data_IF_847279242835
#
_entry.id   IF_847279242835
#
_cell.length_a   1.000
_cell.length_b   1.000
_cell.length_c   1.000
_cell.angle_alpha   90.00
_cell.angle_beta   90.00
_cell.angle_gamma   90.00
#
_symmetry.space_group_name_H-M   'P 1'
#
loop_
_entity.id
_entity.type
_entity.pdbx_description
1 polymer ?
#
# COMPACT_ATOMS: atom_id res chain seq x y z
N UNK A 1 -82.14 4.18 42.01
CA UNK A 1 -81.22 5.14 41.94
C UNK A 1 -80.75 5.89 40.73
N UNK A 2 -80.72 6.18 39.61
CA UNK A 2 -80.46 7.50 39.29
C UNK A 2 -79.00 8.09 39.69
N UNK A 3 -78.10 8.41 38.60
CA UNK A 3 -78.25 9.27 36.87
C UNK A 3 -77.06 9.20 36.50
N UNK A 4 -77.33 8.64 34.83
CA UNK A 4 -77.47 9.77 33.81
C UNK A 4 -75.83 10.85 33.48
N UNK A 5 -75.18 10.03 32.45
CA UNK A 5 -74.93 10.85 31.58
C UNK A 5 -73.91 11.47 31.63
N UNK A 6 -72.80 12.14 30.67
CA UNK A 6 -72.44 12.74 29.83
C UNK A 6 -71.10 12.26 28.97
N UNK A 7 -71.35 12.12 27.75
CA UNK A 7 -70.48 11.55 26.85
C UNK A 7 -69.62 13.31 26.32
N UNK A 8 -68.46 12.32 26.12
CA UNK A 8 -67.45 13.50 25.26
C UNK A 8 -66.68 12.78 24.46
N UNK A 9 -66.79 12.51 23.15
CA UNK A 9 -65.78 12.42 22.08
C UNK A 9 -64.61 13.13 22.36
N UNK A 10 -63.44 12.52 21.71
CA UNK A 10 -62.35 12.65 20.77
C UNK A 10 -61.22 12.56 21.26
N UNK A 11 -60.22 12.46 20.59
CA UNK A 11 -59.84 11.44 19.07
C UNK A 11 -58.41 10.71 19.31
N UNK A 12 -58.94 9.96 18.50
CA UNK A 12 -57.12 9.11 18.43
C UNK A 12 -56.18 10.22 17.91
N UNK A 13 -54.87 9.61 18.26
CA UNK A 13 -54.01 10.26 18.55
C UNK A 13 -52.65 8.55 18.06
N UNK A 14 -52.91 8.57 16.81
CA UNK A 14 -52.00 7.64 16.15
C UNK A 14 -50.72 7.14 16.03
N UNK A 15 -50.03 7.40 17.33
CA UNK A 15 -48.13 7.55 16.93
C UNK A 15 -47.74 6.77 16.19
N UNK A 16 -47.49 6.66 14.95
CA UNK A 16 -46.60 6.65 13.69
C UNK A 16 -44.85 6.27 14.33
N UNK A 17 -44.28 5.58 14.89
CA UNK A 17 -43.28 5.11 14.83
C UNK A 17 -42.80 5.32 13.66
N UNK A 18 -41.93 6.15 13.32
CA UNK A 18 -41.57 6.10 12.04
C UNK A 18 -39.69 5.38 12.36
N UNK A 19 -39.90 4.21 12.22
CA UNK A 19 -38.29 3.67 12.22
C UNK A 19 -38.11 4.43 10.96
N UNK A 20 -36.97 5.26 11.08
CA UNK A 20 -36.37 6.06 10.19
C UNK A 20 -34.77 4.80 9.82
N UNK A 21 -35.02 4.31 8.79
CA UNK A 21 -34.04 3.52 7.93
C UNK A 21 -33.18 4.70 7.58
N UNK A 22 -32.38 5.10 7.82
CA UNK A 22 -31.17 6.09 7.59
C UNK A 22 -30.38 5.37 6.57
N UNK A 23 -31.48 5.53 5.00
CA UNK A 23 -30.32 5.03 3.58
C UNK A 23 -29.55 5.93 3.65
N UNK A 24 -28.57 5.45 3.74
CA UNK A 24 -27.24 6.16 2.90
C UNK A 24 -27.13 6.33 1.61
N UNK A 25 -28.10 7.21 1.64
CA UNK A 25 -27.38 7.52 0.10
C UNK A 25 -26.28 7.73 -0.56
N UNK A 26 -25.44 7.05 -0.74
CA UNK A 26 -24.73 8.22 -1.65
C UNK A 26 -24.76 9.23 -2.14
N UNK A 27 -24.13 10.34 -1.83
CA UNK A 27 -24.27 11.69 -2.44
C UNK A 27 -23.76 11.51 -4.07
N UNK A 28 -24.59 11.44 -5.02
CA UNK A 28 -23.93 11.47 -6.52
C UNK A 28 -23.56 12.72 -7.03
N UNK A 29 -22.01 13.04 -6.61
CA UNK A 29 -21.32 14.47 -6.77
C UNK A 29 -21.61 14.83 -8.38
N UNK A 30 -22.75 16.14 -9.00
CA UNK A 30 -22.88 16.09 -9.69
C UNK A 30 -21.23 16.72 -10.73
N UNK A 31 -21.38 15.68 -11.98
CA UNK A 31 -20.45 15.61 -12.73
C UNK A 31 -19.26 14.59 -12.01
N UNK A 32 -19.45 14.08 -11.76
CA UNK A 32 -18.45 12.50 -10.88
C UNK A 32 -18.25 12.03 -12.08
N UNK A 33 -16.93 11.46 -11.84
CA UNK A 33 -16.58 10.11 -12.90
C UNK A 33 -17.29 9.07 -12.44
N UNK A 34 -18.18 8.17 -13.33
CA UNK A 34 -18.53 6.83 -12.64
C UNK A 34 -18.87 5.98 -14.28
N UNK A 35 -18.40 4.84 -13.57
CA UNK A 35 -18.59 3.40 -14.52
C UNK A 35 -17.49 3.56 -15.43
N UNK A 36 -17.45 3.42 -17.02
CA UNK A 36 -16.82 3.47 -17.98
C UNK A 36 -15.70 4.92 -17.77
N UNK A 37 -15.91 5.96 -17.57
CA UNK A 37 -15.20 7.11 -17.70
C UNK A 37 -14.37 7.24 -16.36
N UNK A 38 -14.81 6.71 -15.06
CA UNK A 38 -14.08 6.06 -13.89
C UNK A 38 -12.99 4.76 -14.29
N UNK A 39 -13.47 4.41 -14.72
CA UNK A 39 -11.99 3.17 -15.33
C UNK A 39 -11.25 3.93 -16.10
N UNK A 40 -11.64 4.35 -17.34
CA UNK A 40 -10.70 5.02 -17.88
C UNK A 40 -9.66 5.62 -17.24
N UNK A 41 -10.19 6.40 -16.31
CA UNK A 41 -9.20 7.28 -15.47
C UNK A 41 -8.21 6.34 -14.56
N UNK A 42 -9.02 5.52 -13.92
CA UNK A 42 -7.59 4.58 -13.04
C UNK A 42 -7.18 3.57 -14.07
N UNK A 43 -7.03 3.18 -15.65
CA UNK A 43 -6.16 3.20 -16.55
C UNK A 43 -5.52 3.86 -16.63
N UNK A 44 -5.30 5.53 -16.53
CA UNK A 44 -4.66 5.64 -16.98
C UNK A 44 -3.78 6.63 -15.96
N UNK A 45 -4.10 6.15 -14.68
CA UNK A 45 -3.14 6.16 -13.38
C UNK A 45 -2.07 5.23 -13.39
N UNK A 46 -2.75 4.03 -13.29
CA UNK A 46 -2.10 2.09 -13.91
C UNK A 46 -1.10 2.70 -14.03
N UNK A 47 -1.03 3.26 -15.54
CA UNK A 47 -0.11 3.38 -16.94
C UNK A 47 0.47 4.05 -16.20
N UNK A 48 0.35 5.55 -15.43
CA UNK A 48 1.53 6.18 -15.03
C UNK A 48 1.90 5.84 -14.07
N UNK A 49 1.80 4.90 -12.79
CA UNK A 49 2.39 3.95 -12.24
C UNK A 49 3.40 3.19 -12.88
N UNK A 50 3.29 2.60 -13.31
CA UNK A 50 4.04 1.13 -14.21
C UNK A 50 5.32 2.33 -15.37
N UNK A 51 4.65 3.59 -15.66
CA UNK A 51 5.27 3.76 -16.31
C UNK A 51 7.07 4.69 -16.15
N UNK A 52 6.14 5.39 -14.60
CA UNK A 52 7.43 6.08 -13.46
C UNK A 52 8.35 5.22 -12.93
N UNK A 53 8.33 4.03 -13.44
CA UNK A 53 9.47 2.61 -12.65
C UNK A 53 10.41 2.46 -13.79
N UNK A 54 10.07 3.02 -15.25
CA UNK A 54 10.88 2.52 -16.38
C UNK A 54 12.28 3.41 -16.53
N UNK A 55 12.42 4.94 -16.40
CA UNK A 55 13.60 5.39 -16.25
C UNK A 55 14.12 6.08 -15.08
N UNK A 56 13.84 5.68 -14.41
CA UNK A 56 14.34 6.40 -12.64
C UNK A 56 15.50 5.97 -12.27
N UNK A 57 16.63 6.80 -12.63
CA UNK A 57 18.10 6.66 -12.18
C UNK A 57 18.17 7.18 -10.77
N UNK A 58 17.35 8.08 -10.51
CA UNK A 58 17.04 8.88 -9.10
C UNK A 58 18.01 7.53 -7.91
N UNK A 59 18.49 7.56 -6.93
CA UNK A 59 18.82 6.88 -6.10
C UNK A 59 18.17 7.29 -4.65
N UNK A 60 18.11 7.25 -3.55
CA UNK A 60 17.27 7.39 -2.96
C UNK A 60 18.15 6.91 -1.34
N UNK A 61 18.56 7.19 -0.47
CA UNK A 61 18.84 6.52 0.87
C UNK A 61 17.34 6.95 2.17
N UNK A 62 17.66 5.97 2.54
CA UNK A 62 15.70 6.14 3.42
C UNK A 62 15.67 4.67 4.55
N UNK A 63 14.71 5.05 5.43
CA UNK A 63 14.53 4.73 6.80
C UNK A 63 13.22 3.42 6.42
N UNK A 64 13.51 2.25 6.67
CA UNK A 64 12.15 1.34 6.69
C UNK A 64 12.13 1.07 8.11
N UNK A 65 10.77 0.86 8.25
CA UNK A 65 10.72 0.39 9.58
C UNK A 65 9.21 -0.68 9.38
N UNK A 66 9.93 -1.72 9.77
CA UNK A 66 8.70 -3.52 9.55
C UNK A 66 8.42 -3.49 10.96
N UNK A 67 7.36 -3.86 10.88
CA UNK A 67 6.28 -4.67 11.75
C UNK A 67 5.72 -6.28 11.74
N UNK A 68 6.16 -6.94 12.27
CA UNK A 68 5.47 -7.69 12.66
C UNK A 68 4.85 -8.39 14.03
N UNK A 69 3.93 -9.85 13.75
CA UNK A 69 3.58 -10.43 15.34
C UNK A 69 4.99 -10.15 16.19
N UNK A 70 5.98 -11.09 15.62
CA UNK A 70 7.20 -11.24 16.05
C UNK A 70 7.65 -9.69 16.67
N UNK A 71 7.54 -8.70 16.27
CA UNK A 71 8.42 -7.76 16.61
C UNK A 71 8.52 -6.56 15.29
N UNK A 72 9.37 -5.31 15.97
CA UNK A 72 9.46 -5.07 14.76
C UNK A 72 11.13 -4.53 14.39
N UNK A 73 11.74 -4.32 13.05
CA UNK A 73 12.94 -4.03 12.77
C UNK A 73 12.89 -2.47 11.98
N UNK A 74 13.77 -1.76 12.20
CA UNK A 74 14.21 -0.59 11.37
C UNK A 74 15.63 -0.75 10.76
N UNK A 75 15.53 -0.35 9.04
CA UNK A 75 16.69 -0.48 8.69
C UNK A 75 17.05 0.79 8.03
N UNK A 76 18.23 0.98 7.80
CA UNK A 76 18.68 2.33 7.24
C UNK A 76 19.07 1.85 5.42
N UNK A 77 18.17 2.33 4.67
CA UNK A 77 18.86 1.23 3.27
C UNK A 77 19.42 2.63 2.03
N UNK A 78 19.94 2.28 1.72
CA UNK A 78 21.11 2.79 0.46
C UNK A 78 20.88 1.96 -0.92
N UNK A 79 19.90 2.87 -1.78
CA UNK A 79 19.85 2.49 -3.09
C UNK A 79 21.28 2.25 -3.96
N UNK A 80 21.84 1.24 -4.93
CA UNK A 80 22.58 1.83 -6.15
C UNK A 80 22.44 1.15 -6.51
N UNK A 81 23.36 1.25 -8.30
CA UNK A 81 23.44 0.58 -9.30
C UNK A 81 23.13 -0.96 -9.53
N UNK A 82 23.59 -1.40 -8.71
CA UNK A 82 24.43 -2.44 -7.86
C UNK A 82 22.97 -3.88 -7.07
N UNK A 83 22.28 -3.19 -6.70
CA UNK A 83 21.29 -3.60 -5.45
C UNK A 83 21.41 -2.16 -4.32
N UNK A 84 20.42 -2.85 -3.53
CA UNK A 84 20.38 -1.99 -2.60
C UNK A 84 21.17 -2.54 -0.94
N UNK A 85 21.75 -1.59 -0.35
CA UNK A 85 22.35 -1.88 1.15
C UNK A 85 21.18 -2.08 1.76
N UNK A 86 21.24 -2.78 2.94
CA UNK A 86 20.31 -1.99 4.22
C UNK A 86 21.13 -2.51 5.25
N UNK A 87 21.35 -1.70 6.56
CA UNK A 87 21.80 -1.67 7.70
C UNK A 87 20.66 -1.78 9.02
N UNK A 88 21.06 -2.46 9.70
CA UNK A 88 19.57 -3.04 11.28
C UNK A 88 19.94 -1.98 11.91
N UNK A 89 19.08 -0.90 12.30
CA UNK A 89 19.44 0.31 12.66
C UNK A 89 18.56 0.19 14.42
N UNK A 90 17.21 -0.34 14.07
CA UNK A 90 17.03 -0.69 15.47
C UNK A 90 15.76 -2.20 15.56
N UNK A 91 15.63 -2.69 16.69
CA UNK A 91 14.97 -4.25 16.84
C UNK A 91 14.22 -3.82 18.04
N UNK A 92 12.77 -4.04 18.00
CA UNK A 92 11.78 -3.31 18.72
C UNK A 92 12.16 -1.95 19.42
N UNK A 93 12.16 -1.29 18.35
CA UNK A 93 13.09 0.47 18.71
C UNK A 93 13.75 0.70 19.72
N UNK A 94 14.70 -0.77 19.87
CA UNK A 94 16.12 -0.58 20.44
C UNK A 94 17.02 -0.76 19.69
N UNK A 95 18.27 -0.13 20.04
CA UNK A 95 19.49 -0.15 19.50
C UNK A 95 20.01 -2.04 19.25
N UNK A 96 20.23 -2.26 18.49
CA UNK A 96 20.77 -3.61 18.02
C UNK A 96 21.64 -4.01 18.69
N UNK A 97 21.58 -5.46 20.12
CA UNK A 97 22.76 -5.95 20.69
C UNK A 97 24.21 -6.38 20.10
N UNK A 98 24.48 -6.99 20.55
CA UNK A 98 26.18 -7.34 19.83
C UNK A 98 25.91 -8.22 19.46
N UNK A 99 25.19 -9.44 18.78
CA UNK A 99 24.62 -10.70 18.28
C UNK A 99 23.86 -10.52 17.38
N UNK A 100 22.81 -9.35 17.00
CA UNK A 100 22.49 -8.78 16.06
C UNK A 100 23.06 -8.29 15.44
N UNK A 101 24.01 -7.03 16.05
CA UNK A 101 24.63 -6.61 14.85
C UNK A 101 26.19 -7.27 14.28
N UNK A 102 26.23 -8.09 14.95
CA UNK A 102 27.76 -9.27 14.41
C UNK A 102 26.42 -9.70 12.98
N UNK A 103 25.47 -10.07 12.75
CA UNK A 103 24.39 -11.55 12.32
C UNK A 103 24.31 -10.43 11.20
N UNK A 104 23.95 -8.54 11.52
CA UNK A 104 24.09 -7.90 10.54
C UNK A 104 25.08 -7.47 9.24
N UNK A 105 26.63 -7.45 10.19
CA UNK A 105 27.49 -7.49 9.97
C UNK A 105 27.83 -8.44 8.61
N UNK A 106 27.62 -9.34 9.51
CA UNK A 106 28.50 -10.93 8.52
C UNK A 106 27.20 -11.04 7.35
N UNK A 107 26.05 -10.57 7.18
CA UNK A 107 25.38 -10.68 6.23
C UNK A 107 25.56 -9.44 5.33
N UNK A 108 25.84 -8.87 5.65
CA UNK A 108 26.76 -7.53 4.66
C UNK A 108 27.96 -7.79 4.12
N UNK A 109 28.35 -8.37 4.60
CA UNK A 109 29.91 -8.82 4.39
C UNK A 109 29.90 -9.70 3.40
N UNK A 110 29.13 -10.94 3.83
CA UNK A 110 28.37 -11.98 2.35
C UNK A 110 28.45 -11.01 1.26
N UNK A 111 27.48 -10.39 1.64
CA UNK A 111 26.86 -9.71 -0.25
C UNK A 111 28.36 -9.04 -0.45
N UNK A 112 28.74 -8.40 0.24
CA UNK A 112 30.07 -8.07 -0.23
C UNK A 112 31.34 -8.99 -1.50
N UNK A 113 31.16 -9.97 -0.61
CA UNK A 113 32.32 -10.63 -0.70
C UNK A 113 31.72 -11.89 -2.07
N UNK A 114 30.18 -12.06 -2.09
CA UNK A 114 29.67 -12.67 -2.63
C UNK A 114 28.79 -11.75 -4.03
N UNK A 115 29.26 -11.99 -4.77
CA UNK A 115 28.49 -11.07 -6.20
C UNK A 115 27.31 -11.84 -6.33
N UNK A 116 27.34 -13.07 -6.50
CA UNK A 116 26.59 -14.10 -6.97
C UNK A 116 25.16 -13.88 -6.68
N UNK A 117 25.09 -14.09 -5.12
CA UNK A 117 24.16 -13.88 -3.91
C UNK A 117 23.86 -12.48 -3.89
N UNK A 118 24.57 -11.45 -4.25
CA UNK A 118 23.64 -9.95 -4.66
C UNK A 118 22.91 -9.51 -5.75
N UNK A 119 23.11 -11.02 -7.15
CA UNK A 119 22.71 -10.96 -8.35
C UNK A 119 21.61 -12.02 -8.26
N UNK A 120 21.29 -12.43 -7.15
CA UNK A 120 20.03 -13.86 -6.63
C UNK A 120 19.09 -12.82 -5.93
N UNK A 121 19.78 -12.08 -4.79
CA UNK A 121 18.46 -10.73 -4.44
C UNK A 121 17.96 -10.15 -4.89
N UNK A 122 19.39 -9.34 -5.99
CA UNK A 122 18.34 -8.33 -6.99
C UNK A 122 17.52 -9.21 -7.93
N UNK A 123 17.88 -10.72 -8.80
CA UNK A 123 16.55 -11.19 -9.27
C UNK A 123 15.66 -11.34 -8.28
N UNK A 124 15.34 -12.09 -7.21
CA UNK A 124 14.16 -12.09 -6.38
C UNK A 124 13.21 -10.72 -6.40
N UNK A 125 13.96 -9.68 -5.86
CA UNK A 125 13.42 -8.39 -5.43
C UNK A 125 12.65 -8.13 -7.24
N UNK A 126 13.45 -8.06 -8.69
CA UNK A 126 12.69 -7.78 -10.12
C UNK A 126 11.69 -8.90 -9.78
N UNK A 127 11.50 -10.17 -9.29
CA UNK A 127 10.57 -10.94 -9.50
C UNK A 127 9.35 -10.13 -8.92
N UNK A 128 9.23 -10.14 -7.55
CA UNK A 128 8.59 -9.60 -6.42
C UNK A 128 7.56 -8.22 -7.28
N UNK A 129 8.98 -7.20 -7.82
CA UNK A 129 8.42 -6.49 -8.47
C UNK A 129 7.31 -6.01 -9.55
N UNK A 130 7.71 -7.62 -10.67
CA UNK A 130 7.02 -7.65 -11.62
C UNK A 130 5.48 -8.27 -11.10
N UNK A 131 5.45 -9.06 -9.90
CA UNK A 131 4.46 -9.63 -9.68
C UNK A 131 3.45 -8.61 -9.32
N UNK A 132 4.14 -7.91 -7.95
CA UNK A 132 3.45 -6.55 -8.10
C UNK A 132 2.71 -5.61 -9.32
N UNK A 133 3.37 -5.28 -10.14
CA UNK A 133 3.03 -4.56 -11.61
C UNK A 133 1.98 -5.21 -12.29
N UNK A 134 2.13 -6.72 -12.23
CA UNK A 134 1.13 -7.98 -12.79
C UNK A 134 -0.40 -7.30 -12.06
N UNK A 135 -0.16 -7.54 -10.78
CA UNK A 135 -1.53 -7.07 -9.83
C UNK A 135 -1.78 -5.67 -10.51
N UNK A 136 -1.12 -4.32 -10.03
CA UNK A 136 -1.67 -3.41 -10.55
C UNK A 136 -2.15 -3.31 -11.96
N UNK A 137 -1.43 -3.85 -12.92
CA UNK A 137 -1.60 -3.67 -14.25
C UNK A 137 -3.25 -4.39 -14.68
N UNK A 138 -3.47 -5.06 -13.64
CA UNK A 138 -5.44 -5.89 -14.06
C UNK A 138 -6.36 -5.04 -13.38
N UNK A 139 -5.69 -4.07 -12.53
CA UNK A 139 -6.83 -3.26 -11.45
C UNK A 139 -7.72 -2.82 -11.96
N UNK A 140 -7.86 -1.96 -13.21
CA UNK A 140 -8.91 -1.58 -14.32
C UNK A 140 -10.12 -2.41 -14.33
N UNK A 141 -9.73 -3.15 -14.75
CA UNK A 141 -10.60 -4.76 -15.35
C UNK A 141 -11.04 -5.08 -14.03
N UNK A 142 -10.71 -5.74 -12.42
CA UNK A 142 -10.86 -6.40 -11.69
C UNK A 142 -12.25 -5.67 -11.09
N UNK A 143 -12.30 -4.12 -10.98
CA UNK A 143 -12.97 -3.29 -10.14
C UNK A 143 -13.83 -2.35 -10.61
N UNK A 144 -15.51 -2.40 -10.21
CA UNK A 144 -16.03 -0.83 -10.91
C UNK A 144 -15.54 0.15 -9.70
N UNK A 145 -15.79 1.14 -10.08
CA UNK A 145 -15.36 2.55 -9.38
C UNK A 145 -16.20 3.45 -10.07
N UNK A 146 -16.43 3.98 -8.72
CA UNK A 146 -17.17 5.52 -8.28
C UNK A 146 -16.45 6.31 -7.91
N UNK A 147 -16.71 7.80 -8.35
CA UNK A 147 -16.57 8.46 -7.53
C UNK A 147 -17.03 8.90 -6.38
N UNK A 148 -16.61 9.25 -5.18
CA UNK A 148 -17.37 9.39 -3.99
C UNK A 148 -17.06 10.72 -3.40
N UNK A 149 -16.06 11.74 -3.60
CA UNK A 149 -15.67 12.77 -3.37
C UNK A 149 -14.13 13.46 -3.99
N UNK A 150 -13.70 14.15 -3.87
CA UNK A 150 -12.69 15.45 -4.30
C UNK A 150 -12.21 16.34 -3.16
N UNK A 151 -11.19 16.44 -3.01
CA UNK A 151 -10.31 17.09 -1.81
C UNK A 151 -9.17 17.80 -2.97
N UNK A 152 -9.61 19.26 -3.28
CA UNK A 152 -8.29 19.83 -4.04
C UNK A 152 -8.28 18.74 -5.42
N UNK A 153 -6.89 18.88 -5.38
CA UNK A 153 -6.41 17.77 -7.00
C UNK A 153 -6.89 16.17 -6.45
N UNK A 154 -7.05 15.89 -5.35
CA UNK A 154 -7.01 14.30 -5.01
C UNK A 154 -8.55 14.05 -5.25
N UNK A 155 -8.59 12.63 -5.62
CA UNK A 155 -9.96 12.07 -6.61
C UNK A 155 -10.21 11.51 -5.26
N UNK A 156 -10.82 10.58 -4.40
CA UNK A 156 -11.35 9.86 -3.96
C UNK A 156 -12.79 8.81 -4.97
N UNK A 157 -12.31 7.39 -4.98
CA UNK A 157 -13.10 6.28 -5.59
C UNK A 157 -13.71 5.34 -5.22
N UNK A 158 -14.75 5.17 -4.51
CA UNK A 158 -15.20 3.60 -4.25
C UNK A 158 -14.90 2.38 -5.10
N UNK A 159 -14.48 1.17 -4.46
CA UNK A 159 -13.79 0.15 -5.68
C UNK A 159 -15.03 -1.11 -5.23
N UNK A 160 -15.31 -1.95 -5.70
CA UNK A 160 -15.67 -2.64 -5.89
C UNK A 160 -16.10 -4.07 -6.86
N UNK A 161 -15.76 -5.15 -6.59
CA UNK A 161 -15.43 -6.52 -7.68
C UNK A 161 -16.24 -6.28 -8.99
N UNK A 162 -15.47 -6.38 -10.10
CA UNK A 162 -16.22 -6.50 -11.06
C UNK A 162 -16.61 -8.20 -11.69
N UNK A 163 -17.76 -7.89 -11.67
CA UNK A 163 -18.42 -9.66 -11.81
C UNK A 163 -18.48 -10.14 -12.95
N UNK A 164 -17.71 -9.50 -14.26
CA UNK A 164 -16.99 -9.98 -15.59
C UNK A 164 -15.34 -10.30 -15.46
N UNK A 165 -15.11 -9.71 -13.79
CA UNK A 165 -13.63 -9.98 -14.18
C UNK A 165 -12.91 -11.27 -14.11
N UNK A 166 -12.20 -12.08 -15.27
CA UNK A 166 -11.75 -13.18 -14.97
C UNK A 166 -10.20 -13.11 -14.68
N UNK A 167 -9.26 -13.34 -13.37
CA UNK A 167 -8.66 -13.11 -13.20
C UNK A 167 -7.54 -13.81 -13.88
N UNK A 168 -6.74 -13.21 -14.61
CA UNK A 168 -5.53 -13.68 -15.16
C UNK A 168 -3.94 -15.03 -14.19
N UNK A 169 -4.43 -14.80 -13.51
CA UNK A 169 -3.48 -15.87 -12.38
C UNK A 169 -4.36 -16.17 -10.67
N UNK A 170 -3.74 -16.93 -10.10
CA UNK A 170 -4.30 -16.90 -8.99
C UNK A 170 -4.15 -15.99 -7.96
N UNK A 171 -2.82 -15.32 -7.54
CA UNK A 171 -3.05 -13.81 -7.25
C UNK A 171 -4.18 -12.88 -7.48
N UNK A 172 -4.63 -12.69 -8.51
CA UNK A 172 -5.39 -11.70 -9.20
C UNK A 172 -7.06 -12.35 -8.16
N UNK A 173 -7.14 -13.16 -8.17
CA UNK A 173 -8.45 -14.05 -7.48
C UNK A 173 -8.73 -13.36 -6.26
N UNK A 174 -7.54 -12.44 -5.47
CA UNK A 174 -7.89 -12.13 -4.84
C UNK A 174 -9.15 -10.79 -4.51
N UNK A 175 -9.41 -9.91 -5.88
CA UNK A 175 -9.92 -9.35 -6.40
C UNK A 175 -11.30 -9.41 -6.38
N UNK A 176 -12.05 -10.45 -6.34
CA UNK A 176 -13.02 -10.92 -6.50
C UNK A 176 -13.50 -11.04 -5.00
N UNK A 177 -13.06 -10.60 -4.01
CA UNK A 177 -13.43 -10.77 -2.65
C UNK A 177 -12.95 -9.75 -1.95
N UNK A 178 -12.62 -8.21 -2.70
CA UNK A 178 -12.25 -7.18 -2.11
C UNK A 178 -12.88 -5.45 -2.46
N UNK A 179 -12.89 -5.35 -2.16
CA UNK A 179 -13.71 -3.57 -1.73
C UNK A 179 -12.89 -2.51 -0.88
N UNK A 180 -12.94 -1.53 -1.19
CA UNK A 180 -12.70 -0.43 -0.70
C UNK A 180 -12.76 1.17 -1.35
N UNK A 181 -11.68 1.98 -0.94
CA UNK A 181 -11.44 3.05 -1.68
C UNK A 181 -10.15 3.43 -2.19
N UNK A 182 -10.07 4.18 -3.39
CA UNK A 182 -8.82 4.71 -4.12
C UNK A 182 -8.65 6.03 -3.79
N UNK A 183 -7.73 6.17 -3.63
CA UNK A 183 -7.26 8.10 -3.50
C UNK A 183 -6.32 8.31 -4.73
N UNK A 184 -6.29 9.08 -5.76
CA UNK A 184 -5.67 9.28 -6.67
C UNK A 184 -5.25 10.90 -6.49
N UNK A 185 -4.18 11.71 -6.99
CA UNK A 185 -3.83 12.84 -7.71
C UNK A 185 -4.33 12.99 -9.37
N UNK A 186 -5.93 13.38 -9.13
CA UNK A 186 -6.10 13.99 -10.11
C UNK A 186 -5.41 14.65 -11.47
N UNK A 187 -4.39 15.96 -11.03
CA UNK A 187 -3.39 16.33 -12.02
C UNK A 187 -2.42 15.70 -12.59
N UNK A 188 -1.59 15.10 -11.31
CA UNK A 188 -0.68 13.99 -11.74
C UNK A 188 -1.36 12.41 -12.36
N UNK A 189 -1.99 12.25 -11.71
CA UNK A 189 -2.75 10.96 -12.06
C UNK A 189 -1.88 9.70 -11.28
N UNK A 190 -1.62 9.79 -10.51
CA UNK A 190 -0.60 9.14 -9.65
C UNK A 190 -1.80 8.55 -8.65
N UNK A 191 -1.44 7.13 -8.09
CA UNK A 191 -1.80 6.56 -7.07
C UNK A 191 -1.43 7.31 -5.85
N UNK A 192 -2.20 7.67 -4.89
CA UNK A 192 -2.16 8.58 -3.98
C UNK A 192 -2.37 7.24 -2.43
N UNK A 193 -3.56 6.42 -2.39
CA UNK A 193 -3.64 5.32 -1.00
C UNK A 193 -4.65 4.50 -1.97
N UNK A 194 -4.38 3.00 -1.54
CA UNK A 194 -5.18 2.12 -1.63
C UNK A 194 -6.00 1.76 -0.07
N UNK A 195 -7.03 1.97 -0.08
CA UNK A 195 -7.41 1.04 1.83
C UNK A 195 -8.75 0.14 1.42
N UNK A 196 -8.55 -1.31 1.46
CA UNK A 196 -9.28 -2.01 1.23
C UNK A 196 -9.76 -3.38 2.50
N UNK A 197 -10.77 -4.23 1.96
CA UNK A 197 -10.83 -5.05 2.56
C UNK A 197 -11.49 -6.32 1.92
N UNK A 198 -11.02 -7.31 2.39
CA UNK A 198 -11.96 -9.04 1.65
C UNK A 198 -13.04 -8.82 2.43
N UNK A 199 -14.61 -8.67 1.61
CA UNK A 199 -15.62 -8.87 2.36
C UNK A 199 -16.25 -10.02 2.04
N UNK A 200 -15.72 -10.89 1.88
CA UNK A 200 -15.93 -12.37 1.48
C UNK A 200 -14.71 -13.33 1.45
N UNK A 201 -14.38 -14.32 2.32
CA UNK A 201 -13.58 -15.45 1.60
C UNK A 201 -13.08 -15.66 -0.20
N UNK A 202 -12.32 -15.49 -0.26
CA UNK A 202 -11.41 -16.05 -1.39
C UNK A 202 -10.97 -16.98 -1.71
N UNK A 203 -11.20 -17.79 -2.57
CA UNK A 203 -10.80 -19.54 -2.48
C UNK A 203 -9.82 -19.93 -4.28
N UNK A 204 -8.80 -20.32 -3.99
CA UNK A 204 -7.90 -20.88 -4.98
C UNK A 204 -8.29 -22.14 -5.32
N UNK A 205 -8.12 -22.48 -6.44
CA UNK A 205 -7.79 -23.81 -7.26
C UNK A 205 -8.99 -24.24 -6.53
N UNK A 206 -10.22 -24.38 -6.61
CA UNK A 206 -11.45 -24.91 -5.99
C UNK A 206 -11.57 -24.99 -4.21
N UNK A 207 -10.90 -24.43 -4.10
CA UNK A 207 -10.69 -24.36 -2.48
C UNK A 207 -9.67 -25.71 -2.06
N UNK A 208 -9.09 -26.45 -3.05
CA UNK A 208 -8.04 -26.66 -2.51
C UNK A 208 -6.67 -26.57 -2.39
N UNK A 209 -6.89 -25.30 -2.96
CA UNK A 209 -5.34 -24.65 -2.93
C UNK A 209 -4.89 -23.83 -1.70
N UNK A 210 -6.23 -23.31 -1.35
CA UNK A 210 -6.30 -22.22 -0.50
C UNK A 210 -7.27 -21.31 -0.15
N UNK A 211 -7.85 -21.06 0.78
CA UNK A 211 -8.35 -20.02 0.98
C UNK A 211 -8.10 -18.86 1.84
N UNK A 212 -8.30 -17.21 1.60
CA UNK A 212 -8.07 -15.73 2.22
C UNK A 212 -9.71 -15.61 3.03
N UNK A 213 -9.30 -15.79 4.37
CA UNK A 213 -10.50 -15.11 5.47
C UNK A 213 -10.93 -13.79 5.11
N UNK A 214 -12.21 -13.66 4.77
CA UNK A 214 -13.15 -12.79 4.84
C UNK A 214 -12.53 -11.41 6.35
N UNK A 215 -12.45 -10.27 5.95
CA UNK A 215 -12.15 -9.05 7.29
C UNK A 215 -10.65 -9.05 7.38
N UNK A 216 -10.13 -9.84 5.93
CA UNK A 216 -8.58 -9.33 5.48
C UNK A 216 -8.37 -8.06 5.15
N UNK A 217 -7.54 -7.23 5.64
CA UNK A 217 -7.36 -5.82 5.32
C UNK A 217 -5.83 -5.62 4.50
N UNK A 218 -5.76 -4.70 4.08
CA UNK A 218 -4.57 -3.96 2.58
C UNK A 218 -4.72 -2.47 2.82
N UNK A 219 -3.65 -1.63 3.45
CA UNK A 219 -3.55 -0.31 3.22
C UNK A 219 -2.50 -0.01 2.13
N UNK A 220 -2.12 0.58 1.28
CA UNK A 220 -0.97 1.30 0.54
C UNK A 220 -1.35 2.75 0.53
N UNK A 221 -0.25 3.64 0.70
CA UNK A 221 0.19 4.61 0.50
C UNK A 221 1.34 5.10 0.28
N UNK A 222 1.05 5.96 -1.24
CA UNK A 222 2.16 6.45 -1.70
C UNK A 222 2.56 8.15 -1.51
N UNK A 223 3.99 8.56 -1.60
CA UNK A 223 3.94 9.84 -1.60
C UNK A 223 4.68 10.30 -2.65
N UNK A 224 4.54 11.39 -3.13
CA UNK A 224 5.98 12.31 -3.95
C UNK A 224 7.28 12.66 -2.86
N UNK A 225 8.09 11.97 -3.28
CA UNK A 225 9.10 12.43 -2.00
C UNK A 225 10.19 13.48 -3.11
N UNK A 226 10.26 13.04 -4.19
CA UNK A 226 11.30 14.04 -5.07
C UNK A 226 11.14 14.55 -6.36
N UNK A 227 10.76 15.29 -7.35
CA UNK A 227 10.79 15.56 -8.40
C UNK A 227 9.43 14.34 -8.88
N UNK A 228 9.68 14.01 -10.29
CA UNK A 228 8.91 13.06 -10.55
C UNK A 228 8.62 11.83 -9.63
N UNK A 229 9.66 11.47 -8.56
CA UNK A 229 9.69 10.07 -7.99
C UNK A 229 8.43 9.97 -6.75
N UNK A 230 8.11 9.10 -6.87
CA UNK A 230 6.86 8.57 -5.87
C UNK A 230 7.32 7.29 -5.19
N UNK A 231 7.07 6.93 -4.23
CA UNK A 231 7.11 5.90 -2.99
C UNK A 231 6.24 5.52 -1.98
N UNK A 232 6.30 4.15 -2.01
CA UNK A 232 5.50 3.99 -1.14
C UNK A 232 6.12 3.94 -0.03
N UNK A 233 5.33 4.67 0.96
CA UNK A 233 5.56 5.44 2.46
C UNK A 233 4.74 4.15 3.23
N UNK A 234 3.71 3.82 3.26
CA UNK A 234 3.45 2.52 4.13
C UNK A 234 2.88 1.78 3.48
N UNK A 235 2.90 0.23 3.32
CA UNK A 235 2.30 -0.76 3.74
C UNK A 235 1.24 -1.91 4.72
N UNK A 236 0.51 -1.55 4.87
CA UNK A 236 0.12 -2.61 6.01
C UNK A 236 -1.10 -3.67 5.62
N UNK A 237 -0.74 -4.61 5.87
CA UNK A 237 -1.19 -6.07 5.15
C UNK A 237 -2.07 -7.06 6.47
N UNK A 238 -3.20 -7.32 6.76
CA UNK A 238 -3.32 -7.94 7.70
C UNK A 238 -4.50 -9.21 7.10
N UNK A 239 -3.83 -10.22 6.67
CA UNK A 239 -4.97 -11.23 6.16
C UNK A 239 -4.41 -12.45 6.60
N UNK A 240 -5.65 -13.27 6.89
CA UNK A 240 -5.72 -14.94 7.72
C UNK A 240 -6.02 -15.65 6.35
N UNK A 241 -5.68 -16.83 6.22
CA UNK A 241 -6.07 -18.05 5.35
C UNK A 241 -5.44 -19.15 5.65
N UNK A 242 -5.76 -20.24 4.78
CA UNK A 242 -5.14 -21.90 4.78
C UNK A 242 -4.79 -22.02 2.93
N UNK A 243 -3.91 -22.77 3.76
CA UNK A 243 -3.26 -23.45 2.26
C UNK A 243 -3.37 -25.06 2.63
N UNK A 244 -3.24 -25.54 0.96
CA UNK A 244 -3.47 -27.22 1.09
C UNK A 244 -3.75 -27.98 2.55
N UNK A 245 -5.23 -27.45 2.83
CA UNK A 245 -6.18 -27.88 3.88
C UNK A 245 -5.66 -27.77 5.26
N UNK A 246 -4.23 -27.51 5.33
CA UNK A 246 -3.92 -27.77 6.72
C UNK A 246 -2.74 -26.15 7.25
N UNK A 247 -2.41 -25.86 6.10
CA UNK A 247 -1.40 -24.63 6.98
C UNK A 247 -2.22 -23.32 6.74
N UNK A 248 -2.10 -23.53 8.27
CA UNK A 248 -2.33 -21.31 8.36
C UNK A 248 -1.66 -20.56 7.38
N UNK A 249 -2.06 -18.96 6.78
CA UNK A 249 -1.23 -18.43 6.26
C UNK A 249 -1.74 -17.14 7.44
N UNK A 250 -0.99 -16.55 7.66
CA UNK A 250 -0.91 -15.44 8.63
C UNK A 250 0.20 -14.23 7.96
N UNK A 251 -0.68 -13.33 7.23
CA UNK A 251 0.17 -11.91 7.39
C UNK A 251 -0.28 -10.90 7.42
N UNK A 252 0.56 -10.78 8.48
CA UNK A 252 0.03 -9.06 9.81
C UNK A 252 1.52 -8.91 9.21
N UNK A 253 1.72 -7.47 8.20
CA UNK A 253 2.94 -6.72 8.37
C UNK A 253 2.56 -5.18 7.86
N UNK A 254 3.16 -4.66 8.61
CA UNK A 254 3.28 -3.21 8.23
C UNK A 254 4.60 -2.50 8.03
N UNK A 255 4.79 -1.55 7.04
CA UNK A 255 6.06 -1.08 6.81
C UNK A 255 5.44 0.72 6.52
N UNK A 256 6.29 0.81 7.15
CA UNK A 256 6.72 2.36 6.94
C UNK A 256 8.20 2.86 6.66
N UNK A 257 7.98 3.86 5.22
CA UNK A 257 9.31 4.25 4.48
C UNK A 257 9.67 5.96 4.87
N UNK A 258 10.14 5.88 5.87
CA UNK A 258 10.81 7.76 6.16
C UNK A 258 11.97 8.10 5.22
N UNK A 259 12.60 9.30 5.86
CA UNK A 259 13.70 10.26 5.80
C UNK A 259 14.56 9.60 4.06
N UNK A 260 13.54 10.10 3.03
CA UNK A 260 14.26 10.30 1.90
C UNK A 260 15.16 10.95 1.77
N UNK A 261 16.52 10.96 1.19
CA UNK A 261 17.55 11.84 0.82
C UNK A 261 17.96 11.16 -0.26
N UNK A 262 17.94 12.27 -1.52
CA UNK A 262 18.95 11.71 -2.92
C UNK A 262 20.13 11.41 -2.24
N UNK A 263 21.13 10.24 -2.95
CA UNK A 263 22.27 9.90 -3.12
C UNK A 263 22.83 10.11 -4.73
N UNK A 264 24.28 10.20 -4.74
CA UNK A 264 24.80 9.90 -6.07
C UNK A 264 24.71 8.67 -6.75
N UNK A 265 24.00 9.02 -7.93
CA UNK A 265 23.42 8.01 -8.89
C UNK A 265 24.40 6.83 -9.16
N UNK A 266 25.88 7.27 -9.41
CA UNK A 266 26.88 6.50 -9.62
C UNK A 266 27.28 5.79 -8.43
N UNK A 267 26.82 5.85 -6.75
CA UNK A 267 27.18 5.09 -5.67
C UNK A 267 27.09 3.60 -5.96
N UNK A 268 28.73 2.97 -5.41
CA UNK A 268 28.74 1.58 -6.20
C UNK A 268 28.51 0.90 -4.57
N UNK A 269 27.98 -0.75 -4.76
CA UNK A 269 27.39 -1.02 -3.05
C UNK A 269 28.31 -1.32 -2.16
N UNK A 270 29.89 -0.72 -2.43
CA UNK A 270 31.22 -1.03 -1.28
C UNK A 270 30.53 0.65 -0.97
N UNK A 271 30.61 1.30 -1.72
CA UNK A 271 30.60 3.07 -0.88
C UNK A 271 29.57 3.34 -0.07
N UNK A 272 28.43 2.80 -0.52
CA UNK A 272 27.04 2.61 0.49
C UNK A 272 27.04 1.62 1.47
N UNK A 273 27.65 0.80 1.52
CA UNK A 273 28.13 0.29 2.78
C UNK A 273 29.01 0.77 3.66
N UNK A 274 30.26 1.42 3.56
CA UNK A 274 31.06 2.34 4.00
C UNK A 274 30.25 3.72 4.21
N UNK A 275 29.26 4.17 3.70
CA UNK A 275 28.81 5.08 3.90
C UNK A 275 27.56 4.82 5.28
N UNK A 276 26.80 3.43 5.29
CA UNK A 276 26.36 3.26 6.43
C UNK A 276 27.08 2.70 7.61
N UNK A 277 28.13 2.15 7.33
CA UNK A 277 28.91 2.02 8.42
C UNK A 277 29.41 2.94 9.34
N UNK A 278 29.77 4.61 8.27
CA UNK A 278 29.75 5.38 9.79
C UNK A 278 28.71 5.94 10.49
N UNK A 279 27.96 5.72 10.07
CA UNK A 279 26.25 6.02 10.28
C UNK A 279 25.82 7.47 9.85
N UNK A 280 24.84 7.62 10.34
CA UNK A 280 23.64 8.94 9.37
C UNK A 280 24.03 10.20 9.62
N UNK A 281 24.66 10.87 10.63
CA UNK A 281 25.67 12.10 10.91
C UNK A 281 25.89 12.43 8.95
N UNK A 282 26.13 11.29 8.88
CA UNK A 282 27.43 11.13 7.55
C UNK A 282 26.74 11.90 6.20
N UNK A 283 25.41 11.15 6.26
CA UNK A 283 24.02 10.99 5.01
C UNK A 283 23.71 12.61 4.66
N UNK A 284 23.57 13.12 5.70
CA UNK A 284 23.05 14.78 6.10
C UNK A 284 24.25 15.56 5.14
N UNK A 285 25.47 15.11 5.53
CA UNK A 285 26.14 16.75 5.34
C UNK A 285 26.87 16.46 3.34
N UNK A 286 25.93 15.46 2.42
CA UNK A 286 26.21 15.61 1.25
C UNK A 286 25.19 15.90 0.52
N UNK A 287 24.89 17.35 1.18
CA UNK A 287 23.66 17.67 0.34
C UNK A 287 24.36 18.65 -0.38
N UNK A 288 23.91 18.50 -2.27
CA UNK A 288 23.93 19.45 -3.12
C UNK A 288 23.72 20.76 -2.45
N UNK A 289 24.40 21.78 -2.52
CA UNK A 289 24.78 22.89 -2.06
C UNK A 289 23.40 23.92 -3.39
N UNK A 290 22.87 24.61 -2.59
CA UNK A 290 21.19 25.15 -3.28
C UNK A 290 22.16 26.23 -4.32
N UNK A 291 21.25 26.12 -5.44
CA UNK A 291 22.23 26.94 -6.69
C UNK A 291 22.03 28.34 -6.20
N UNK A 292 22.96 29.13 -5.46
CA UNK A 292 22.55 30.21 -5.30
C UNK A 292 22.26 31.08 -6.63
N UNK A 293 20.91 31.77 -6.59
CA UNK A 293 20.16 32.76 -7.06
C UNK A 293 20.76 33.81 -7.85
N UNK A 294 21.22 33.99 -8.52
CA UNK A 294 22.39 35.08 -8.76
C UNK A 294 21.03 36.36 -9.06
N UNK A 295 20.57 37.44 -8.59
CA UNK A 295 20.42 38.67 -9.12
C UNK A 295 20.30 38.98 -10.48
#
# INVERSE_FOLDING_TARGET
>A
MHRKLQTRLLPSLACLVFSGFSSLTAQVIPGGLLGASATQFVQQVVYNELDGTKDDHLRFTYRTRKETPKGSTTKQIIETSEGSVARLVAVNDQSPNGDQRKQDDDRIQKLINDPEERHRKQREQQEDARKAEGMLRVLPDAFLYEEIGREGDLIRFHFHPNPHFDPPNREASVYRGMEGTLIVDGRQKRLVKIDGHLFQDVTFGWGILGRLEKGGTFFVQQRQIDGPRWEVVTMDINMNGKALFFKTISMHEKEVSSDFHRVPENLSFKQAVDILAKGPSQIAENKPARPTSSK
#
